data_IF_391211657296
#
_entry.id   IF_391211657296
#
_cell.length_a   1.000
_cell.length_b   1.000
_cell.length_c   1.000
_cell.angle_alpha   90.00
_cell.angle_beta   90.00
_cell.angle_gamma   90.00
#
_symmetry.space_group_name_H-M   'P 1'
#
loop_
_entity.id
_entity.type
_entity.pdbx_description
1 polymer ?
#
# COMPACT_ATOMS: atom_id res chain seq x y z
N UNK A 1 26.00 8.49 -71.44
CA UNK A 1 26.77 8.81 -72.90
C UNK A 1 25.62 9.33 -73.80
N UNK A 2 26.29 9.88 -74.50
CA UNK A 2 25.17 10.77 -75.61
C UNK A 2 26.70 10.73 -76.86
N UNK A 3 26.28 9.92 -77.90
CA UNK A 3 26.78 9.32 -79.04
C UNK A 3 26.44 9.95 -80.16
N UNK A 4 26.65 10.24 -81.61
CA UNK A 4 25.96 10.42 -82.76
C UNK A 4 25.37 8.63 -83.51
N UNK A 5 26.09 7.81 -82.99
CA UNK A 5 26.15 6.43 -82.84
C UNK A 5 25.72 5.25 -82.29
N UNK A 6 25.36 4.29 -81.70
CA UNK A 6 25.31 3.28 -80.67
C UNK A 6 26.12 2.95 -80.17
N UNK A 7 27.47 3.29 -80.92
CA UNK A 7 28.74 2.93 -80.48
C UNK A 7 29.02 3.54 -79.36
N UNK A 8 29.51 3.25 -77.93
CA UNK A 8 29.95 4.08 -77.09
C UNK A 8 31.43 3.84 -76.59
N UNK A 9 31.43 3.07 -77.05
CA UNK A 9 33.46 2.49 -76.60
C UNK A 9 34.05 3.61 -78.02
N UNK A 10 33.81 4.63 -78.66
CA UNK A 10 34.55 5.58 -79.27
C UNK A 10 34.16 7.04 -79.22
N UNK A 11 34.33 8.05 -79.95
CA UNK A 11 34.34 9.35 -79.83
C UNK A 11 32.52 9.77 -78.95
N UNK A 12 32.80 10.42 -77.75
CA UNK A 12 31.15 10.58 -77.06
C UNK A 12 31.04 12.28 -77.14
N UNK A 13 29.87 12.25 -77.24
CA UNK A 13 29.77 13.91 -77.25
C UNK A 13 29.95 14.61 -76.40
N UNK A 14 29.42 14.01 -75.04
CA UNK A 14 29.06 14.40 -73.70
C UNK A 14 28.74 12.58 -72.45
N UNK A 15 29.35 12.74 -71.54
CA UNK A 15 29.29 11.93 -70.43
C UNK A 15 28.49 12.65 -69.28
N UNK A 16 27.28 12.06 -68.79
CA UNK A 16 26.83 12.40 -67.80
C UNK A 16 27.76 12.31 -66.14
N UNK A 17 26.96 13.08 -65.20
CA UNK A 17 27.69 12.42 -64.11
C UNK A 17 27.03 11.47 -63.39
N UNK A 18 27.69 10.65 -62.29
CA UNK A 18 27.42 9.59 -61.85
C UNK A 18 25.73 9.79 -61.27
N UNK A 19 24.72 8.61 -61.73
CA UNK A 19 23.73 8.00 -61.09
C UNK A 19 23.46 6.65 -60.45
N UNK A 20 23.05 7.37 -59.25
CA UNK A 20 23.11 6.04 -58.39
C UNK A 20 21.57 5.46 -58.28
N UNK A 21 21.32 4.40 -59.17
CA UNK A 21 20.38 4.12 -59.15
C UNK A 21 19.48 2.99 -58.08
N UNK A 22 18.49 3.18 -57.46
CA UNK A 22 18.22 2.24 -56.17
C UNK A 22 17.10 1.88 -56.12
N UNK A 23 16.04 1.01 -55.60
CA UNK A 23 14.86 0.63 -55.21
C UNK A 23 14.77 1.02 -54.02
N UNK A 24 15.62 1.81 -53.00
CA UNK A 24 15.17 2.15 -51.91
C UNK A 24 14.90 3.92 -51.55
N UNK A 25 13.19 3.44 -50.69
CA UNK A 25 13.29 4.63 -50.27
C UNK A 25 13.68 5.43 -49.13
N UNK A 26 14.49 4.80 -48.62
CA UNK A 26 15.05 5.45 -47.52
C UNK A 26 17.03 5.39 -47.72
N UNK A 27 17.40 5.30 -49.02
CA UNK A 27 18.35 5.72 -49.66
C UNK A 27 18.82 7.22 -49.11
N UNK A 28 19.70 7.69 -49.22
CA UNK A 28 20.44 9.16 -48.78
C UNK A 28 19.61 9.49 -47.12
N UNK A 29 19.11 8.46 -46.52
CA UNK A 29 18.59 8.99 -45.33
C UNK A 29 19.58 8.56 -44.57
N UNK A 30 19.98 9.48 -43.24
CA UNK A 30 20.89 8.62 -41.78
C UNK A 30 20.04 8.08 -41.08
N UNK A 31 21.04 6.54 -40.81
CA UNK A 31 19.84 5.85 -40.32
C UNK A 31 20.01 6.33 -38.98
N UNK A 32 18.53 7.13 -38.70
CA UNK A 32 17.51 7.19 -37.59
C UNK A 32 17.92 6.54 -36.08
N UNK A 33 19.53 6.62 -35.93
CA UNK A 33 19.41 5.87 -34.53
C UNK A 33 18.48 6.15 -33.88
N UNK A 34 17.18 5.73 -33.36
CA UNK A 34 16.41 6.14 -32.20
C UNK A 34 17.38 6.42 -30.90
N UNK A 35 17.46 7.20 -30.67
CA UNK A 35 18.13 7.69 -29.70
C UNK A 35 16.81 7.42 -28.39
N UNK A 36 16.91 6.77 -27.14
CA UNK A 36 16.39 6.11 -26.49
C UNK A 36 16.21 7.87 -25.81
N UNK A 37 15.57 8.89 -26.19
CA UNK A 37 15.85 9.91 -26.11
C UNK A 37 15.48 11.16 -27.34
N UNK A 38 14.01 11.37 -27.26
CA UNK A 38 13.82 12.20 -28.02
C UNK A 38 13.84 12.59 -29.80
N UNK A 39 13.14 12.19 -30.48
CA UNK A 39 11.96 12.92 -31.25
C UNK A 39 11.02 12.04 -32.28
N UNK A 40 9.74 13.55 -31.88
CA UNK A 40 9.34 14.07 -32.62
C UNK A 40 8.25 13.20 -34.16
N UNK A 41 7.21 12.86 -33.90
CA UNK A 41 6.39 12.14 -35.03
C UNK A 41 6.27 10.73 -35.33
N UNK A 42 5.83 10.32 -34.16
CA UNK A 42 4.86 8.73 -34.90
C UNK A 42 4.17 8.73 -33.51
N UNK A 43 2.54 9.38 -33.40
CA UNK A 43 1.41 8.98 -32.66
C UNK A 43 1.93 8.43 -30.83
N UNK A 44 1.59 9.41 -29.93
CA UNK A 44 1.59 9.87 -28.84
C UNK A 44 2.20 8.46 -28.01
N UNK A 45 3.85 9.29 -28.16
CA UNK A 45 5.00 8.73 -27.28
C UNK A 45 4.50 9.32 -25.73
N UNK A 46 3.11 9.26 -25.20
CA UNK A 46 3.43 9.55 -23.64
C UNK A 46 3.94 8.43 -22.62
N UNK A 47 4.97 9.35 -21.93
CA UNK A 47 5.05 8.67 -20.24
C UNK A 47 3.59 7.54 -20.12
N UNK A 48 4.28 6.39 -19.59
CA UNK A 48 3.31 5.64 -19.09
C UNK A 48 3.04 6.37 -17.65
N UNK A 49 1.45 5.97 -16.98
CA UNK A 49 1.56 7.04 -15.99
C UNK A 49 0.41 5.65 -15.34
N UNK A 50 0.55 5.53 -13.90
CA UNK A 50 -0.13 4.50 -13.01
C UNK A 50 -1.17 5.61 -12.94
N UNK A 51 -2.47 5.15 -12.52
CA UNK A 51 -3.54 6.02 -12.04
C UNK A 51 -4.57 5.25 -10.60
N UNK A 52 -4.32 3.84 -11.18
CA UNK A 52 -5.47 2.91 -9.92
C UNK A 52 -4.34 1.83 -9.66
N UNK A 53 -4.66 0.98 -8.75
CA UNK A 53 -4.15 -0.46 -8.30
C UNK A 53 -5.44 -1.01 -7.74
N UNK A 54 -5.65 -2.47 -8.52
CA UNK A 54 -6.83 -3.04 -7.52
C UNK A 54 -6.37 -4.07 -7.17
N UNK A 55 -6.46 -5.00 -6.72
CA UNK A 55 -6.75 -4.38 -5.38
C UNK A 55 -5.70 -3.53 -4.83
N UNK A 56 -5.94 -2.49 -3.32
CA UNK A 56 -4.79 -2.01 -3.39
C UNK A 56 -4.44 -2.27 -2.04
N UNK A 57 -4.74 -3.47 -1.53
CA UNK A 57 -4.34 -4.06 -0.47
C UNK A 57 -3.96 -5.71 -0.87
N UNK A 58 -3.19 -6.21 -0.58
CA UNK A 58 -3.00 -7.89 -0.13
C UNK A 58 -2.29 -8.21 1.21
N UNK A 59 -2.48 -9.92 1.31
CA UNK A 59 -1.97 -10.38 2.54
C UNK A 59 -0.27 -10.72 2.05
N UNK A 60 0.85 -10.44 3.07
CA UNK A 60 2.25 -10.25 2.38
C UNK A 60 2.54 -11.73 2.52
N UNK A 61 1.83 -12.41 3.44
CA UNK A 61 1.97 -14.06 2.95
C UNK A 61 1.56 -15.04 2.07
N UNK A 62 0.35 -14.58 1.59
CA UNK A 62 -0.77 -15.41 0.08
C UNK A 62 0.27 -14.94 -0.89
N UNK A 63 0.70 -13.50 -1.23
CA UNK A 63 1.01 -12.96 -2.51
C UNK A 63 -0.18 -12.59 -3.51
N UNK A 64 -0.35 -12.58 -4.34
CA UNK A 64 -1.49 -12.70 -5.64
C UNK A 64 -1.21 -11.95 -6.97
N UNK A 65 -2.31 -11.17 -7.50
CA UNK A 65 -2.37 -10.77 -8.58
C UNK A 65 -3.09 -9.48 -8.66
N UNK A 66 -2.34 -7.90 -9.16
CA UNK A 66 -3.19 -6.98 -9.38
C UNK A 66 -3.05 -5.84 -10.37
N UNK A 67 -4.13 -5.18 -11.17
CA UNK A 67 -4.50 -4.76 -12.07
C UNK A 67 -3.83 -3.67 -11.53
N UNK A 68 -3.03 -2.95 -12.64
CA UNK A 68 -2.75 -2.06 -12.49
C UNK A 68 -3.38 -0.90 -13.77
N UNK A 69 -4.10 -0.08 -13.39
CA UNK A 69 -5.02 0.98 -14.59
C UNK A 69 -4.38 2.04 -14.51
N UNK A 70 -4.30 2.43 -15.74
CA UNK A 70 -3.44 4.15 -16.03
C UNK A 70 -3.57 4.43 -17.65
N UNK A 71 -2.60 4.94 -18.27
CA UNK A 71 -2.24 5.11 -19.61
C UNK A 71 -1.01 4.72 -20.20
N UNK A 72 -0.97 4.73 -21.77
CA UNK A 72 0.21 4.44 -22.13
C UNK A 72 1.29 3.06 -21.54
N UNK A 73 0.31 2.08 -21.80
CA UNK A 73 1.09 1.00 -21.26
C UNK A 73 1.55 0.16 -22.20
N UNK A 74 2.90 -0.49 -22.09
CA UNK A 74 3.52 -1.10 -23.48
C UNK A 74 4.36 -2.93 -22.69
N UNK A 75 4.25 -3.46 -23.73
CA UNK A 75 5.14 -4.89 -23.14
C UNK A 75 6.36 -4.93 -22.81
N UNK A 76 6.50 -5.86 -22.00
CA UNK A 76 7.95 -5.91 -21.51
C UNK A 76 8.28 -4.49 -20.37
N UNK A 77 7.11 -3.78 -19.90
CA UNK A 77 7.36 -3.03 -18.55
C UNK A 77 7.56 -3.94 -17.34
N UNK A 78 8.15 -3.03 -16.41
CA UNK A 78 8.63 -3.46 -15.39
C UNK A 78 8.32 -2.91 -14.20
N UNK A 79 7.42 -3.86 -13.34
CA UNK A 79 6.68 -2.77 -12.02
C UNK A 79 7.35 -3.39 -11.01
N UNK A 80 7.53 -2.50 -9.94
CA UNK A 80 8.29 -2.23 -8.65
C UNK A 80 7.16 -2.19 -7.72
N UNK A 81 7.42 -3.04 -6.70
CA UNK A 81 6.36 -2.63 -5.44
C UNK A 81 7.51 -2.27 -3.76
N UNK A 82 8.24 -1.04 -4.08
CA UNK A 82 8.85 -1.10 -3.35
C UNK A 82 10.57 -1.31 -3.92
N UNK A 83 10.89 -2.03 -3.50
CA UNK A 83 12.72 -2.51 -3.83
C UNK A 83 12.08 -3.82 -4.69
N UNK A 84 11.06 -4.43 -4.79
CA UNK A 84 10.82 -5.69 -5.29
C UNK A 84 10.55 -5.76 -6.59
N UNK A 85 10.91 -6.24 -7.50
CA UNK A 85 11.10 -6.51 -8.84
C UNK A 85 9.50 -7.42 -9.45
N UNK A 86 8.74 -6.85 -10.03
CA UNK A 86 7.58 -7.89 -10.55
C UNK A 86 7.32 -8.09 -12.70
N UNK A 87 7.05 -9.17 -12.87
CA UNK A 87 6.94 -9.15 -14.26
C UNK A 87 5.70 -8.32 -14.30
N UNK A 88 5.03 -7.87 -15.37
CA UNK A 88 3.88 -7.15 -15.71
C UNK A 88 3.60 -8.26 -17.42
N UNK A 89 1.91 -8.28 -17.47
CA UNK A 89 1.71 -9.19 -18.42
C UNK A 89 0.31 -7.82 -18.93
N UNK A 90 0.53 -7.38 -20.23
CA UNK A 90 -0.32 -6.24 -20.87
C UNK A 90 -1.77 -6.73 -21.35
N UNK A 91 -2.36 -6.31 -21.12
CA UNK A 91 -4.22 -6.72 -21.26
C UNK A 91 -4.22 -5.67 -22.43
N UNK A 92 -4.13 -4.25 -21.77
CA UNK A 92 -4.30 -2.83 -23.56
C UNK A 92 -3.15 -1.78 -22.66
N UNK A 93 -3.25 -0.74 -23.17
CA UNK A 93 -2.29 -0.01 -23.30
C UNK A 93 -2.46 1.04 -21.68
N UNK A 94 -4.18 0.67 -21.15
CA UNK A 94 -4.69 1.35 -20.17
C UNK A 94 -4.70 0.03 -18.78
N UNK A 95 -4.42 -0.72 -19.30
CA UNK A 95 -4.55 -1.99 -17.81
C UNK A 95 -3.10 -3.09 -18.40
N UNK A 96 -2.90 -3.29 -17.02
CA UNK A 96 -1.65 -4.09 -16.68
C UNK A 96 -1.57 -5.24 -15.98
N UNK A 97 -1.58 -6.61 -15.77
CA UNK A 97 -2.07 -7.46 -14.56
C UNK A 97 -0.23 -7.46 -14.09
N UNK A 98 -0.21 -7.91 -12.76
CA UNK A 98 0.93 -7.81 -12.17
C UNK A 98 1.08 -8.67 -11.13
N UNK A 99 1.99 -9.65 -11.16
CA UNK A 99 1.79 -10.29 -9.60
C UNK A 99 2.64 -9.74 -8.74
N UNK A 100 1.72 -9.77 -7.28
CA UNK A 100 2.07 -8.95 -6.00
C UNK A 100 3.43 -10.02 -5.71
N UNK A 101 4.85 -9.71 -4.99
CA UNK A 101 5.68 -10.29 -4.78
C UNK A 101 5.33 -11.01 -2.76
N UNK A 102 5.23 -11.89 -2.63
CA UNK A 102 5.30 -11.96 -0.79
C UNK A 102 6.20 -11.36 -0.38
N UNK A 103 6.27 -11.16 0.90
CA UNK A 103 6.99 -10.09 1.73
C UNK A 103 7.02 -10.49 2.86
N UNK A 104 7.70 -10.45 4.05
CA UNK A 104 8.07 -11.18 4.93
C UNK A 104 7.10 -9.34 6.27
N UNK A 105 7.20 -8.72 5.90
CA UNK A 105 6.92 -7.67 6.73
C UNK A 105 5.37 -6.92 6.65
N UNK A 106 4.55 -6.42 6.83
CA UNK A 106 3.59 -5.97 6.76
C UNK A 106 3.95 -4.17 6.49
N UNK A 107 3.32 -3.61 5.54
CA UNK A 107 3.70 -2.10 5.84
C UNK A 107 3.02 -1.76 4.24
N UNK A 108 3.44 -0.13 3.92
CA UNK A 108 2.65 0.37 2.79
C UNK A 108 3.90 0.44 2.16
N UNK A 109 3.85 0.36 0.39
CA UNK A 109 4.97 0.55 -0.36
C UNK A 109 4.53 1.35 -1.75
N UNK A 110 5.49 2.21 -2.08
CA UNK A 110 5.18 3.03 -3.24
C UNK A 110 5.40 1.55 -4.69
N UNK A 111 4.78 1.99 -5.49
CA UNK A 111 4.60 1.01 -6.50
C UNK A 111 4.32 1.88 -7.79
N UNK A 112 5.58 1.40 -8.89
CA UNK A 112 5.91 2.68 -9.93
C UNK A 112 6.50 1.68 -10.73
N UNK A 113 6.61 2.34 -12.15
CA UNK A 113 6.82 1.71 -13.27
C UNK A 113 8.36 1.21 -14.40
N UNK A 114 8.61 0.64 -14.86
CA UNK A 114 10.13 0.99 -15.00
C UNK A 114 9.97 0.60 -17.04
N UNK A 115 10.56 1.43 -17.74
CA UNK A 115 10.24 1.30 -19.07
C UNK A 115 11.76 0.18 -19.44
N UNK A 116 11.84 -1.06 -20.52
CA UNK A 116 12.71 -1.41 -20.31
C UNK A 116 14.40 -1.19 -20.85
N UNK A 117 13.35 0.61 -22.01
CA UNK A 117 14.44 0.67 -22.66
C UNK A 117 15.02 2.04 -22.16
N UNK A 118 15.46 2.71 -20.78
CA UNK A 118 16.02 3.19 -20.19
C UNK A 118 15.53 4.90 -20.18
N UNK A 119 14.96 5.16 -18.98
CA UNK A 119 15.48 6.04 -18.33
C UNK A 119 15.00 5.46 -16.52
N UNK A 120 15.49 5.47 -15.47
CA UNK A 120 14.95 5.29 -14.11
C UNK A 120 13.51 6.14 -13.66
N UNK A 121 13.16 7.36 -14.65
CA UNK A 121 12.31 8.40 -14.28
C UNK A 121 11.03 8.14 -14.61
N UNK A 122 10.61 7.64 -13.41
CA UNK A 122 8.84 7.40 -13.08
C UNK A 122 8.52 6.58 -11.80
N UNK A 123 9.41 7.26 -10.59
CA UNK A 123 9.18 7.53 -9.23
C UNK A 123 8.21 8.81 -9.27
N UNK A 124 7.88 9.63 -10.33
CA UNK A 124 6.88 10.48 -9.81
C UNK A 124 5.48 10.01 -10.36
N UNK A 125 5.33 9.33 -10.51
CA UNK A 125 3.80 8.60 -11.10
C UNK A 125 3.69 7.11 -9.91
N UNK A 126 4.12 7.33 -8.74
CA UNK A 126 4.22 5.92 -8.18
C UNK A 126 2.57 6.40 -7.27
N UNK A 127 2.24 5.35 -6.80
CA UNK A 127 1.07 4.95 -6.30
C UNK A 127 1.47 4.02 -5.25
N UNK A 128 0.77 4.14 -3.63
CA UNK A 128 0.45 3.64 -2.94
C UNK A 128 0.44 1.85 -2.34
N UNK A 129 0.50 0.97 -2.18
CA UNK A 129 -0.23 -0.23 -1.96
C UNK A 129 0.47 -0.53 -0.81
N UNK A 130 -0.45 -1.24 0.24
CA UNK A 130 -0.70 -1.76 1.69
C UNK A 130 -0.67 -3.50 1.61
N UNK A 131 0.82 -3.70 1.69
CA UNK A 131 0.76 -5.55 2.66
C UNK A 131 0.08 -5.27 4.16
N UNK A 132 -0.88 -6.13 3.82
CA UNK A 132 -1.35 -6.54 5.43
C UNK A 132 -0.84 -7.96 5.67
N UNK A 133 -0.65 -7.95 6.97
CA UNK A 133 -0.50 -9.62 7.81
C UNK A 133 -1.42 -9.96 8.17
N UNK A 134 -1.96 -11.35 8.08
CA UNK A 134 -2.90 -12.57 8.45
C UNK A 134 -2.44 -12.40 10.03
N UNK A 135 -1.20 -12.34 10.58
CA UNK A 135 -0.82 -12.11 11.94
C UNK A 135 -0.45 -10.93 12.69
N UNK A 136 -1.06 -9.48 12.06
CA UNK A 136 -1.63 -8.70 12.93
C UNK A 136 -2.54 -9.06 13.92
N UNK A 137 -2.06 -8.53 14.92
CA UNK A 137 -3.21 -8.73 16.13
C UNK A 137 -4.45 -8.37 16.09
N UNK A 138 -5.63 -8.90 15.18
CA UNK A 138 -6.62 -8.12 14.75
C UNK A 138 -7.63 -8.21 16.34
N UNK A 139 -8.67 -7.52 16.14
CA UNK A 139 -9.65 -7.39 17.36
C UNK A 139 -9.74 -8.46 17.19
N UNK A 140 -10.28 -9.57 16.25
CA UNK A 140 -10.89 -10.68 16.59
C UNK A 140 -10.28 -11.93 16.95
N UNK A 141 -8.83 -11.65 16.36
CA UNK A 141 -7.59 -12.85 16.94
C UNK A 141 -7.69 -12.45 18.36
N UNK A 142 -7.89 -11.66 18.69
CA UNK A 142 -7.42 -10.98 20.35
C UNK A 142 -8.63 -11.45 21.12
N UNK A 143 -10.27 -11.51 20.26
CA UNK A 143 -11.23 -11.88 20.77
C UNK A 143 -11.40 -13.79 21.13
N UNK A 144 -10.83 -14.56 19.57
CA UNK A 144 -10.36 -15.80 19.73
C UNK A 144 -9.61 -16.28 20.61
N UNK A 145 -8.86 -15.52 21.15
CA UNK A 145 -7.61 -15.44 22.62
C UNK A 145 -8.30 -15.64 23.62
N UNK A 146 -8.91 -14.38 24.27
CA UNK A 146 -9.37 -14.18 25.38
C UNK A 146 -11.00 -15.74 25.40
N UNK A 147 -11.49 -15.99 24.05
CA UNK A 147 -12.78 -16.65 24.39
C UNK A 147 -11.83 -18.15 24.54
N UNK A 148 -10.62 -18.52 24.17
CA UNK A 148 -10.05 -19.73 24.93
C UNK A 148 -9.57 -19.67 26.22
N UNK A 149 -9.41 -18.56 26.82
CA UNK A 149 -8.62 -18.29 27.91
C UNK A 149 -9.84 -18.12 29.24
N UNK A 150 -10.61 -17.52 28.98
CA UNK A 150 -11.99 -17.37 29.75
C UNK A 150 -12.63 -18.55 30.09
N UNK A 151 -13.07 -18.98 31.08
CA UNK A 151 -13.92 -19.85 31.47
C UNK A 151 -15.45 -20.11 30.90
N UNK A 152 -15.76 -21.21 30.18
CA UNK A 152 -17.03 -21.52 29.76
C UNK A 152 -18.28 -21.82 30.73
N UNK A 153 -19.26 -21.55 30.76
CA UNK A 153 -20.43 -22.07 31.24
C UNK A 153 -21.42 -23.07 30.18
N UNK A 154 -21.96 -23.55 30.85
CA UNK A 154 -22.65 -24.93 30.06
C UNK A 154 -23.94 -23.73 29.56
N UNK A 155 -24.44 -22.92 30.34
CA UNK A 155 -25.55 -21.68 29.21
C UNK A 155 -25.20 -21.21 28.45
N UNK A 156 -23.99 -20.94 28.49
CA UNK A 156 -23.06 -19.83 27.45
C UNK A 156 -23.79 -19.87 25.84
N UNK A 157 -24.10 -19.10 24.82
CA UNK A 157 -24.46 -19.34 23.25
C UNK A 157 -23.02 -19.45 23.02
N UNK A 158 -23.42 -21.09 21.59
CA UNK A 158 -21.88 -20.50 20.93
C UNK A 158 -22.37 -19.90 19.46
N UNK A 159 -21.64 -19.03 19.13
CA UNK A 159 -20.49 -18.13 19.73
C UNK A 159 -20.71 -16.93 20.48
N UNK A 160 -20.12 -17.18 21.69
CA UNK A 160 -19.76 -15.79 23.04
C UNK A 160 -19.87 -14.74 22.31
N UNK A 161 -20.66 -13.98 22.72
CA UNK A 161 -20.40 -12.58 21.93
C UNK A 161 -19.65 -11.77 22.51
N UNK A 162 -19.24 -10.99 21.87
CA UNK A 162 -17.75 -9.95 21.91
C UNK A 162 -17.98 -9.23 23.78
N UNK A 163 -19.13 -9.00 23.84
CA UNK A 163 -19.55 -7.95 25.20
C UNK A 163 -19.49 -9.11 26.37
N UNK A 164 -19.60 -10.37 26.10
CA UNK A 164 -19.65 -11.09 27.26
C UNK A 164 -18.05 -11.22 27.26
N UNK A 165 -17.37 -11.91 26.59
CA UNK A 165 -16.06 -11.73 26.69
C UNK A 165 -14.70 -10.88 27.28
N UNK A 166 -15.42 -9.61 26.82
CA UNK A 166 -15.12 -8.28 27.16
C UNK A 166 -15.40 -8.37 28.78
N UNK A 167 -16.39 -8.70 29.43
CA UNK A 167 -17.09 -8.51 30.55
C UNK A 167 -15.90 -9.78 31.63
N UNK A 168 -16.17 -10.97 31.18
CA UNK A 168 -15.64 -12.04 31.91
C UNK A 168 -13.78 -11.65 31.86
N UNK A 169 -13.22 -11.21 31.10
CA UNK A 169 -12.10 -10.47 30.86
C UNK A 169 -11.44 -9.97 32.08
N UNK A 170 -12.40 -8.75 32.19
CA UNK A 170 -12.37 -7.28 33.36
C UNK A 170 -12.58 -8.24 34.63
N UNK A 171 -14.01 -9.09 35.22
CA UNK A 171 -13.69 -9.87 36.31
C UNK A 171 -12.54 -10.54 36.78
N UNK A 172 -11.82 -11.53 35.76
CA UNK A 172 -10.49 -11.98 35.62
C UNK A 172 -9.29 -11.08 35.58
N UNK A 173 -9.41 -9.97 35.40
CA UNK A 173 -8.04 -9.24 35.31
C UNK A 173 -8.64 -8.00 36.90
N UNK A 174 -9.41 -8.56 37.54
CA UNK A 174 -9.40 -7.81 38.82
C UNK A 174 -9.54 -8.65 39.73
N UNK A 175 -9.92 -10.11 39.67
CA UNK A 175 -9.33 -10.90 40.65
C UNK A 175 -8.23 -11.19 40.47
N UNK A 176 -7.13 -11.58 39.49
CA UNK A 176 -5.92 -11.06 39.22
C UNK A 176 -5.19 -9.79 40.35
N UNK A 177 -5.65 -8.64 40.08
CA UNK A 177 -5.27 -7.28 40.43
C UNK A 177 -5.10 -7.35 42.16
N UNK A 178 -6.74 -7.88 42.81
CA UNK A 178 -6.66 -7.76 43.92
C UNK A 178 -6.16 -9.30 44.90
N UNK A 179 -5.97 -10.34 44.28
CA UNK A 179 -5.04 -11.24 44.93
C UNK A 179 -3.81 -11.41 44.99
N UNK A 180 -2.71 -10.70 43.31
CA UNK A 180 -1.69 -10.78 43.41
C UNK A 180 -0.98 -9.82 44.28
N UNK A 181 -1.69 -8.58 44.64
CA UNK A 181 -1.37 -7.76 45.60
C UNK A 181 -1.72 -7.88 47.42
N UNK A 182 -2.17 -9.28 47.34
CA UNK A 182 -2.18 -9.96 48.57
C UNK A 182 -0.74 -10.32 48.87
N UNK A 183 0.05 -11.05 48.13
CA UNK A 183 1.06 -11.65 48.00
C UNK A 183 2.32 -11.46 47.24
N UNK A 184 2.79 -10.61 46.56
CA UNK A 184 4.05 -10.21 46.37
C UNK A 184 3.37 -8.42 46.00
N UNK A 185 4.14 -7.56 46.44
CA UNK A 185 3.97 -6.15 45.80
C UNK A 185 4.78 -6.44 44.79
N UNK A 186 3.90 -6.01 43.94
CA UNK A 186 4.28 -5.56 42.09
C UNK A 186 5.06 -4.50 42.05
N UNK A 187 6.31 -4.92 42.00
CA UNK A 187 7.53 -3.90 41.29
C UNK A 187 7.35 -4.03 40.24
N UNK A 188 6.65 -2.84 39.23
CA UNK A 188 6.58 -2.35 37.98
C UNK A 188 7.70 -3.03 36.80
N UNK A 189 8.89 -3.30 37.34
CA UNK A 189 9.80 -3.71 36.27
C UNK A 189 10.22 -5.67 36.16
N UNK A 190 8.92 -5.81 37.01
CA UNK A 190 9.11 -7.43 36.11
C UNK A 190 8.24 -7.87 35.50
N UNK A 191 6.91 -6.82 35.13
CA UNK A 191 6.19 -7.41 34.08
C UNK A 191 6.94 -6.28 32.89
N UNK A 192 7.03 -5.84 33.04
CA UNK A 192 7.91 -5.14 31.79
C UNK A 192 8.93 -6.20 31.08
N UNK A 193 9.37 -6.92 32.04
CA UNK A 193 10.56 -8.13 31.22
C UNK A 193 9.58 -9.14 30.48
N UNK A 194 8.64 -9.54 31.10
CA UNK A 194 8.15 -10.52 30.07
C UNK A 194 7.58 -9.77 28.90
N UNK A 195 6.47 -8.97 28.75
CA UNK A 195 6.44 -8.21 27.76
C UNK A 195 7.35 -7.76 26.83
N UNK A 196 7.99 -8.20 25.54
CA UNK A 196 8.07 -7.87 24.82
C UNK A 196 7.69 -6.53 23.88
N UNK A 197 7.93 -5.34 24.79
CA UNK A 197 8.08 -4.01 24.30
C UNK A 197 8.76 -3.50 23.63
N UNK A 198 9.12 -4.22 22.85
CA UNK A 198 10.15 -3.89 21.34
C UNK A 198 9.65 -3.59 19.99
N UNK A 199 8.17 -3.27 19.89
CA UNK A 199 7.62 -3.21 18.73
C UNK A 199 6.33 -2.01 18.78
N UNK A 200 6.43 -1.16 20.14
CA UNK A 200 5.31 0.56 20.25
C UNK A 200 6.41 1.07 19.54
N UNK A 201 6.35 2.80 18.87
CA UNK A 201 7.29 4.06 18.26
C UNK A 201 6.63 4.22 19.62
N UNK A 202 7.28 4.89 20.23
CA UNK A 202 7.44 6.08 20.85
C UNK A 202 6.11 6.80 21.56
N UNK A 203 5.41 6.62 22.48
CA UNK A 203 4.76 7.61 23.29
C UNK A 203 5.52 8.55 24.59
N UNK A 204 5.87 9.60 24.09
CA UNK A 204 6.52 10.55 25.35
C UNK A 204 6.04 10.32 26.91
N UNK A 205 7.18 9.91 27.65
CA UNK A 205 7.15 9.76 29.07
C UNK A 205 7.30 11.18 29.41
N UNK A 206 6.05 11.28 29.99
CA UNK A 206 5.96 12.59 30.91
C UNK A 206 6.60 12.66 32.37
N UNK A 207 7.66 12.93 33.01
CA UNK A 207 8.50 12.98 33.79
C UNK A 207 7.47 13.38 34.81
N UNK A 208 6.80 12.54 36.15
CA UNK A 208 6.59 12.80 36.95
C UNK A 208 7.67 12.33 37.84
N UNK A 209 8.68 13.19 38.31
CA UNK A 209 9.61 12.88 39.34
C UNK A 209 9.27 12.59 41.31
N UNK A 210 9.27 11.23 41.59
CA UNK A 210 9.52 11.16 43.20
C UNK A 210 8.78 11.90 43.85
N UNK A 211 8.09 12.14 45.01
CA UNK A 211 6.85 12.28 46.16
C UNK A 211 6.60 11.33 47.22
N UNK A 212 6.77 11.04 48.27
CA UNK A 212 6.67 9.71 49.06
C UNK A 212 5.50 11.00 50.11
N UNK A 213 4.44 11.26 50.22
CA UNK A 213 3.52 11.53 50.85
C UNK A 213 2.47 12.26 49.96
N UNK A 214 1.04 12.07 49.85
CA UNK A 214 -0.21 12.24 49.98
C UNK A 214 -0.99 11.61 49.97
N UNK A 215 -1.55 11.23 51.41
CA UNK A 215 -2.61 10.57 51.93
C UNK A 215 -3.95 11.69 51.63
N UNK A 216 -5.09 11.55 50.50
CA UNK A 216 -6.07 12.37 50.73
C UNK A 216 -7.17 11.21 50.85
N UNK A 217 -8.17 11.32 52.00
CA UNK A 217 -9.28 10.46 52.04
C UNK A 217 -10.66 11.08 51.47
N UNK A 218 -11.58 10.03 50.85
CA UNK A 218 -12.50 10.93 50.15
C UNK A 218 -13.41 10.48 51.31
N UNK A 219 -13.80 11.37 52.01
CA UNK A 219 -14.89 11.31 52.52
C UNK A 219 -16.42 11.14 52.31
N UNK A 220 -17.29 10.46 52.76
CA UNK A 220 -18.57 10.32 52.36
C UNK A 220 -19.33 11.62 52.25
N UNK A 221 -20.10 11.28 51.18
CA UNK A 221 -21.03 12.77 51.03
C UNK A 221 -22.49 12.81 49.58
N UNK A 222 -23.18 11.13 49.53
CA UNK A 222 -24.26 11.80 48.55
C UNK A 222 -24.52 12.67 47.60
N UNK A 223 -24.23 11.77 46.46
CA UNK A 223 -25.75 11.92 45.25
C UNK A 223 -25.55 10.31 44.78
N UNK A 224 -26.61 9.07 44.88
CA UNK A 224 -26.41 7.77 43.97
C UNK A 224 -26.63 8.89 42.66
N UNK A 225 -25.81 8.48 41.82
CA UNK A 225 -26.48 8.28 40.21
C UNK A 225 -26.16 7.61 39.28
N UNK A 226 -27.04 6.83 39.07
CA UNK A 226 -27.68 6.00 38.05
C UNK A 226 -26.22 5.49 37.17
N UNK A 227 -25.96 4.15 36.68
CA UNK A 227 -25.38 3.98 35.37
C UNK A 227 -26.18 3.57 34.41
N UNK A 228 -27.13 4.75 34.05
CA UNK A 228 -28.23 4.46 33.17
C UNK A 228 -28.31 5.88 32.56
N UNK A 229 -26.84 6.38 32.44
CA UNK A 229 -27.08 7.92 31.15
C UNK A 229 -26.49 7.86 29.63
N UNK A 230 -25.72 6.92 29.24
CA UNK A 230 -24.83 7.11 28.16
C UNK A 230 -25.52 5.85 27.01
N UNK A 231 -27.23 5.87 27.25
CA UNK A 231 -27.97 5.19 26.08
C UNK A 231 -28.28 6.26 25.46
N UNK A 232 -28.59 7.58 26.04
CA UNK A 232 -29.59 8.51 24.73
C UNK A 232 -28.71 9.23 24.93
N UNK A 233 -27.74 9.97 23.51
CA UNK A 233 -27.39 10.92 23.34
C UNK A 233 -27.29 10.61 21.78
N UNK A 234 -28.47 10.41 21.07
CA UNK A 234 -28.57 10.45 19.54
C UNK A 234 -29.58 11.86 19.29
N UNK A 235 -29.03 12.58 18.47
CA UNK A 235 -29.36 13.61 17.84
C UNK A 235 -29.26 14.83 18.24
N UNK A 236 -28.14 15.63 17.34
CA UNK A 236 -28.02 17.19 16.57
C UNK A 236 -26.65 17.27 15.99
N UNK A 237 -26.45 17.40 14.57
CA UNK A 237 -25.48 17.57 14.43
C UNK A 237 -24.92 17.46 12.89
N UNK A 238 -26.07 17.06 11.91
CA UNK A 238 -25.62 17.51 10.32
C UNK A 238 -26.49 17.94 10.10
N UNK A 239 -25.80 19.34 9.39
CA UNK A 239 -26.78 20.43 8.47
C UNK A 239 -26.25 20.35 7.43
N UNK A 240 -27.08 19.30 6.64
CA UNK A 240 -27.22 18.99 4.75
C UNK A 240 -28.26 20.54 4.14
N UNK A 241 -27.35 21.62 3.71
CA UNK A 241 -28.32 22.47 2.74
C UNK A 241 -28.28 22.00 1.74
N UNK A 242 -29.45 21.63 1.19
CA UNK A 242 -30.18 21.91 -0.21
C UNK A 242 -31.37 22.47 -0.11
N UNK A 243 -31.54 23.55 -0.51
CA UNK A 243 -32.49 24.99 -0.86
C UNK A 243 -34.01 24.59 -1.72
N UNK A 244 -35.07 23.97 -1.68
CA UNK A 244 -36.12 24.47 -2.11
C UNK A 244 -36.72 23.92 -1.32
N UNK A 245 -37.90 25.00 -0.58
CA UNK A 245 -39.65 25.03 -1.48
C UNK A 245 -40.01 26.35 -0.86
N UNK A 246 -41.05 27.15 -1.32
CA UNK A 246 -41.83 28.09 -0.80
C UNK A 246 -42.36 28.18 0.00
#
# INVERSE_FOLDING_TARGET
MLSMTPRVDTDVLAVSDNMFVHNNSKHGRRVKRVPSSSSINSTNNALPVIKHIFPSEVCCQSGGSAILIGENFHEGMQVFFGNSLTWSELITPQAIKVNIPVRPNAGSVDVFLCSPKGQPKMRSNSIRFSFSSSSEPSIDTAFQRLQKLLPKYPTDPEPLPKEFILHRAADFAEMLYVNCTAFYPIEPERLAATADYRNYPSQRVLNLASNPAAYIPYTNGNVAANFSNILYSSANGFCIIEPFIN
#
